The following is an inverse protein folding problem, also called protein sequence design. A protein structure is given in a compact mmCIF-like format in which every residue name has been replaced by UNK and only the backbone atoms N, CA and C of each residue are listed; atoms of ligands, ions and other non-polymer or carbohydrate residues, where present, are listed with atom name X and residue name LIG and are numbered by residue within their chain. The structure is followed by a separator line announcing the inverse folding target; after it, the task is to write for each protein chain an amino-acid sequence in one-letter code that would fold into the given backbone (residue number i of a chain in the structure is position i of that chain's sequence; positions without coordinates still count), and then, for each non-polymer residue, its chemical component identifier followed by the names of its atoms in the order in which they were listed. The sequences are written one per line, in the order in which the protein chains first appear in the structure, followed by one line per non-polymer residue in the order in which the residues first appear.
data_IF_957476997268
#
_entry.id   IF_957476997268
#
_cell.length_a   1.000
_cell.length_b   1.000
_cell.length_c   1.000
_cell.angle_alpha   90.00
_cell.angle_beta   90.00
_cell.angle_gamma   90.00
#
_symmetry.space_group_name_H-M   'P 1'
#
loop_
_entity.id
_entity.type
_entity.pdbx_description
1 polymer ?
#
# COMPACT_ATOMS: atom_id res chain seq x y z
N UNK A 1 7.11 10.20 27.87
CA UNK A 1 6.91 9.20 27.63
C UNK A 1 5.21 8.66 28.32
N UNK A 2 4.17 8.27 27.51
CA UNK A 2 3.49 7.88 27.85
C UNK A 2 3.08 6.34 27.95
N UNK A 3 2.88 6.38 29.81
CA UNK A 3 2.58 5.26 30.00
C UNK A 3 1.25 4.75 29.36
N UNK A 4 1.15 3.85 28.43
CA UNK A 4 -0.15 2.94 28.31
C UNK A 4 -0.49 2.30 29.31
N UNK A 5 -1.37 2.37 29.96
CA UNK A 5 -1.94 2.03 30.94
C UNK A 5 -3.01 0.23 30.35
N UNK A 6 -2.76 -0.77 31.15
CA UNK A 6 -2.83 -2.04 30.57
C UNK A 6 -4.63 -1.69 30.20
N UNK A 7 -5.69 -1.18 30.58
CA UNK A 7 -6.86 -0.47 30.33
C UNK A 7 -6.80 0.06 28.52
N UNK A 8 -5.85 0.83 28.11
CA UNK A 8 -5.57 1.66 26.97
C UNK A 8 -4.88 0.56 25.54
N UNK A 9 -4.30 -0.44 26.18
CA UNK A 9 -3.89 -1.45 25.43
C UNK A 9 -5.28 -2.47 25.16
N UNK A 10 -6.06 -2.67 26.05
CA UNK A 10 -7.03 -3.58 25.84
C UNK A 10 -8.49 -2.80 24.97
N UNK A 11 -8.28 -1.69 25.61
CA UNK A 11 -9.63 -0.52 24.96
C UNK A 11 -8.94 -0.70 23.19
N UNK A 12 -7.71 -0.30 23.33
CA UNK A 12 -7.15 0.08 21.59
C UNK A 12 -7.63 -1.97 20.86
N UNK A 13 -7.09 -2.76 21.76
CA UNK A 13 -7.31 -4.09 21.14
C UNK A 13 -8.96 -3.77 20.26
N UNK A 14 -9.86 -3.77 21.49
CA UNK A 14 -12.03 -3.37 21.20
C UNK A 14 -12.07 -2.81 19.93
N UNK A 15 -11.26 -1.49 19.89
CA UNK A 15 -11.64 -0.60 19.32
C UNK A 15 -11.54 -1.25 17.79
N UNK A 16 -9.88 -1.87 17.36
CA UNK A 16 -9.76 -2.43 16.15
C UNK A 16 -9.57 -3.70 15.97
N UNK A 17 -10.66 -4.51 17.17
CA UNK A 17 -11.13 -5.60 16.21
C UNK A 17 -13.04 -5.42 16.08
N UNK A 18 -13.81 -4.30 16.56
CA UNK A 18 -15.10 -3.41 16.29
C UNK A 18 -15.06 -2.70 15.10
N UNK A 19 -13.50 -2.26 14.46
CA UNK A 19 -13.35 -1.44 13.51
C UNK A 19 -13.30 -2.69 12.11
N UNK A 20 -12.68 -3.82 12.72
CA UNK A 20 -12.29 -4.85 11.65
C UNK A 20 -13.81 -5.60 11.64
N UNK A 21 -14.39 -6.01 12.15
CA UNK A 21 -16.30 -6.15 11.96
C UNK A 21 -16.71 -5.53 11.45
N UNK A 22 -16.50 -4.34 11.01
CA UNK A 22 -17.46 -3.01 10.91
C UNK A 22 -16.68 -2.75 9.36
N UNK A 23 -15.27 -3.21 9.12
CA UNK A 23 -14.95 -3.54 7.88
C UNK A 23 -15.84 -4.72 7.09
N UNK A 24 -16.87 -4.58 6.87
CA UNK A 24 -17.85 -6.01 6.22
C UNK A 24 -17.48 -5.67 4.93
N UNK A 25 -17.26 -4.67 4.28
CA UNK A 25 -16.39 -4.29 2.84
C UNK A 25 -15.28 -4.57 2.56
N UNK A 26 -14.78 -5.83 1.79
CA UNK A 26 -13.31 -6.23 1.66
C UNK A 26 -12.66 -4.33 0.88
N UNK A 27 -13.53 -4.22 0.65
CA UNK A 27 -12.58 -3.17 -0.63
C UNK A 27 -12.42 -1.55 0.14
N UNK A 28 -12.98 -1.47 1.28
CA UNK A 28 -12.57 -0.47 2.36
C UNK A 28 -11.39 -1.23 3.31
N UNK A 29 -11.04 -2.40 3.57
CA UNK A 29 -9.83 -2.91 4.28
C UNK A 29 -9.05 -2.87 3.10
N UNK A 30 -9.22 -3.68 2.22
CA UNK A 30 -7.90 -3.53 1.17
C UNK A 30 -7.39 -1.95 0.78
N UNK A 31 -7.94 -1.14 0.41
CA UNK A 31 -8.01 0.70 0.24
C UNK A 31 -6.78 1.17 0.78
N UNK A 32 -7.19 0.59 2.76
CA UNK A 32 -6.61 1.01 3.85
C UNK A 32 -5.31 0.51 3.88
N UNK A 33 -5.11 -1.01 3.58
CA UNK A 33 -3.82 -0.85 3.17
C UNK A 33 -3.02 -0.31 2.20
N UNK A 34 -3.88 0.33 0.91
CA UNK A 34 -2.70 0.55 -0.33
C UNK A 34 -2.54 1.99 0.43
N UNK A 35 -3.44 2.86 1.37
CA UNK A 35 -3.09 4.43 2.08
C UNK A 35 -1.72 3.92 3.33
N UNK A 36 -1.93 2.91 3.54
CA UNK A 36 -0.17 2.48 4.33
C UNK A 36 0.61 2.67 3.63
N UNK A 37 0.40 1.28 2.85
CA UNK A 37 1.75 1.07 2.12
C UNK A 37 2.24 2.43 1.08
N UNK A 38 1.07 3.68 0.82
CA UNK A 38 1.95 5.07 0.68
C UNK A 38 2.41 5.82 0.99
N UNK A 39 1.72 5.59 2.11
CA UNK A 39 2.21 6.57 3.31
C UNK A 39 3.73 6.12 3.15
N UNK A 40 4.25 4.81 3.85
CA UNK A 40 5.42 4.44 3.67
C UNK A 40 6.53 4.71 2.95
N UNK A 41 5.93 4.44 1.68
CA UNK A 41 6.66 4.71 0.37
C UNK A 41 6.96 6.20 0.04
N UNK A 42 6.33 7.07 0.33
CA UNK A 42 6.68 8.61 0.76
C UNK A 42 7.48 8.77 1.60
N UNK A 43 7.40 8.37 2.70
CA UNK A 43 8.65 8.43 3.49
C UNK A 43 10.12 7.77 3.05
N UNK A 44 10.26 6.67 2.33
CA UNK A 44 11.64 6.43 1.56
C UNK A 44 12.00 7.05 0.64
N UNK A 45 11.02 7.71 -0.42
CA UNK A 45 10.95 7.76 -1.88
C UNK A 45 10.59 9.66 -2.42
N UNK A 46 11.31 10.49 -2.23
CA UNK A 46 10.96 11.33 -3.27
C UNK A 46 10.17 11.25 -4.49
N UNK A 47 8.88 11.28 -4.68
CA UNK A 47 8.05 11.53 -5.78
C UNK A 47 8.71 12.80 -6.85
N UNK A 48 8.67 13.72 -6.25
CA UNK A 48 9.51 15.19 -7.39
C UNK A 48 10.88 14.74 -8.02
N UNK A 49 11.49 14.02 -6.95
CA UNK A 49 13.15 13.76 -7.47
C UNK A 49 13.40 13.04 -8.75
N UNK A 50 12.52 11.70 -8.04
CA UNK A 50 11.89 10.83 -9.44
C UNK A 50 11.67 11.56 -10.31
N UNK A 51 10.84 12.31 -10.39
CA UNK A 51 9.51 12.51 -11.89
C UNK A 51 11.04 13.16 -12.61
N UNK A 52 11.63 14.86 -11.75
CA UNK A 52 12.82 15.35 -12.31
C UNK A 52 13.72 14.55 -13.23
N UNK A 53 14.77 13.94 -12.27
CA UNK A 53 15.37 13.26 -12.96
C UNK A 53 15.20 12.05 -14.11
N UNK A 54 14.09 11.68 -13.50
CA UNK A 54 13.47 10.45 -15.14
C UNK A 54 13.04 11.55 -16.73
N UNK A 55 12.65 12.90 -16.11
CA UNK A 55 12.59 13.52 -17.63
C UNK A 55 13.57 13.86 -17.94
N UNK A 56 15.04 14.59 -17.11
CA UNK A 56 16.45 14.86 -17.54
C UNK A 56 16.72 13.77 -18.39
N UNK A 57 16.71 12.37 -17.85
CA UNK A 57 17.45 11.20 -18.49
C UNK A 57 16.72 10.91 -19.78
N UNK A 58 15.68 11.35 -20.55
CA UNK A 58 15.53 10.87 -21.76
C UNK A 58 15.27 9.77 -21.97
N UNK A 59 15.40 8.80 -21.16
CA UNK A 59 15.15 7.00 -21.40
C UNK A 59 14.75 6.51 -19.85
N UNK A 60 12.96 7.06 -20.24
CA UNK A 60 12.13 6.25 -19.21
C UNK A 60 12.75 4.74 -18.18
N UNK A 61 13.07 3.70 -19.43
CA UNK A 61 13.47 2.18 -18.80
C UNK A 61 14.24 2.11 -18.19
N UNK A 62 15.62 3.10 -19.10
CA UNK A 62 17.25 2.88 -18.41
C UNK A 62 17.00 3.63 -17.21
N UNK A 63 16.97 4.79 -17.10
CA UNK A 63 16.54 5.20 -15.31
C UNK A 63 15.77 4.61 -14.14
N UNK A 64 14.38 3.79 -15.01
CA UNK A 64 13.89 3.10 -13.75
C UNK A 64 14.89 1.55 -13.29
N UNK A 65 15.38 1.15 -13.89
CA UNK A 65 15.85 0.17 -14.02
C UNK A 65 17.20 0.33 -13.36
N UNK A 66 17.98 1.68 -13.56
CA UNK A 66 18.81 1.97 -12.78
C UNK A 66 18.58 2.35 -11.38
N UNK A 67 17.39 3.24 -10.96
CA UNK A 67 17.01 3.29 -9.44
C UNK A 67 16.49 2.46 -9.08
N UNK A 68 15.82 1.53 -9.74
CA UNK A 68 15.25 0.53 -8.79
C UNK A 68 16.52 -0.31 -8.34
N UNK A 69 17.92 -0.90 -9.33
CA UNK A 69 18.81 -1.82 -9.03
C UNK A 69 19.68 -0.90 -7.67
N UNK A 70 19.69 0.44 -8.31
CA UNK A 70 20.62 1.40 -7.07
C UNK A 70 19.98 1.68 -5.68
N UNK A 71 18.49 1.37 -5.34
CA UNK A 71 17.97 1.59 -4.48
C UNK A 71 18.19 0.72 -2.95
N UNK A 72 18.12 0.90 -1.77
CA UNK A 72 18.32 0.21 -0.81
C UNK A 72 17.40 -1.15 -0.76
N UNK A 73 17.70 -2.44 -0.16
CA UNK A 73 16.92 -3.93 -0.26
C UNK A 73 16.01 -3.46 0.38
N UNK A 74 15.33 -2.44 1.30
CA UNK A 74 14.46 -2.43 1.99
C UNK A 74 13.38 -1.70 1.27
N UNK A 75 13.77 -1.07 0.43
CA UNK A 75 12.96 0.25 -0.57
C UNK A 75 12.57 -0.77 -1.38
N UNK A 76 13.87 -1.30 -2.26
CA UNK A 76 13.05 -2.74 -3.23
C UNK A 76 12.24 -3.64 -3.04
N UNK A 77 12.51 -4.07 -1.71
CA UNK A 77 11.11 -4.84 -1.10
C UNK A 77 9.45 -4.45 -1.16
N UNK A 78 9.98 -3.01 -0.52
CA UNK A 78 8.24 -2.44 -0.51
C UNK A 78 7.93 -1.97 -1.73
N UNK A 79 8.51 -1.71 -2.33
CA UNK A 79 7.97 -1.43 -4.20
C UNK A 79 7.44 -2.57 -4.77
N UNK A 80 8.03 -3.91 -4.25
CA UNK A 80 7.73 -5.50 -4.80
C UNK A 80 6.28 -5.47 -4.19
N UNK A 81 6.35 -5.65 -2.69
CA UNK A 81 5.38 -6.03 -2.12
C UNK A 81 3.92 -5.18 -2.24
N UNK A 82 4.18 -3.89 -2.45
CA UNK A 82 3.15 -3.05 -3.45
C UNK A 82 2.64 -3.37 -4.39
N UNK A 83 3.61 -4.00 -5.34
CA UNK A 83 2.80 -4.14 -6.91
C UNK A 83 2.25 -5.40 -6.77
N UNK A 84 2.68 -6.88 -6.01
CA UNK A 84 2.10 -7.66 -5.70
C UNK A 84 0.63 -6.87 -4.96
N UNK A 85 0.42 -6.50 -4.09
CA UNK A 85 -0.64 -6.07 -3.52
C UNK A 85 -1.75 -5.32 -4.63
N UNK A 86 -1.00 -4.34 -5.43
CA UNK A 86 -1.87 -3.78 -6.27
C UNK A 86 -2.34 -4.70 -7.19
N UNK A 87 -1.77 -6.16 -7.72
CA UNK A 87 -2.11 -6.85 -8.64
C UNK A 87 -3.36 -7.70 -8.08
N UNK A 88 -2.94 -7.76 -6.63
CA UNK A 88 -3.89 -8.73 -6.20
C UNK A 88 -5.45 -7.66 -5.83
N UNK A 89 -5.28 -6.70 -5.56
CA UNK A 89 -6.38 -5.93 -5.66
C UNK A 89 -7.18 -5.43 -6.59
N UNK A 90 -6.45 -5.23 -8.01
CA UNK A 90 -6.84 -5.36 -9.34
C UNK A 90 -7.80 -6.75 -9.26
N UNK A 91 -7.38 -7.93 -9.27
CA UNK A 91 -7.82 -9.02 -9.41
C UNK A 91 -9.23 -9.51 -8.46
N UNK A 92 -8.85 -8.95 -7.47
CA UNK A 92 -9.73 -8.80 -6.68
C UNK A 92 -11.50 -7.86 -7.21
N UNK A 93 -11.17 -6.90 -7.29
CA UNK A 93 -12.49 -6.11 -7.62
C UNK A 93 -12.79 -6.41 -9.18
N UNK A 94 -12.13 -7.33 -9.57
CA UNK A 94 -12.71 -7.62 -10.95
C UNK A 94 -13.36 -9.02 -10.76
N UNK A 95 -12.75 -9.77 -10.06
CA UNK A 95 -13.59 -10.74 -9.76
C UNK A 95 -15.17 -10.28 -9.10
N UNK A 96 -15.10 -9.68 -8.24
CA UNK A 96 -15.87 -9.05 -7.14
C UNK A 96 -16.99 -8.40 -8.26
N UNK A 97 -16.18 -7.81 -8.88
CA UNK A 97 -17.82 -6.93 -10.57
C UNK A 97 -17.97 -8.36 -10.61
N UNK A 98 -17.47 -9.30 -11.56
CA UNK A 98 -17.88 -10.64 -12.29
C UNK A 98 -19.09 -10.85 -11.63
N UNK A 99 -18.39 -11.82 -10.40
CA UNK A 99 -19.82 -12.04 -9.72
C UNK A 99 -21.12 -11.62 -9.54
N UNK A 100 -20.89 -9.93 -8.82
CA UNK A 100 -22.36 -9.06 -8.83
C UNK A 100 -22.45 -8.67 -10.43
N UNK A 101 -22.06 -9.00 -11.31
CA UNK A 101 -22.74 -8.97 -12.83
C UNK A 101 -23.75 -10.32 -12.95
N UNK A 102 -22.95 -11.39 -12.14
CA UNK A 102 -23.44 -12.68 -13.11
C UNK A 102 -25.13 -13.34 -11.92
N UNK A 103 -24.53 -12.43 -10.63
CA UNK A 103 -25.88 -12.95 -9.53
C UNK A 103 -26.73 -11.84 -9.44
N UNK A 104 -26.69 -10.58 -10.17
CA UNK A 104 -27.32 -9.68 -10.12
C UNK A 104 -28.70 -9.69 -11.28
#
# INVERSE_FOLDING_TARGET
MTIFTIKNRIMFGVYLMYFVRKLKNPFIAETFVFVILAIILFTFISVPSILSNMLDSGNFYRYFVMAFSNTEIFVQLTLILTGIATLLFVRNITVHAILKTRFA
#
